data_IF_416912619500
#
_entry.id   IF_416912619500
#
_cell.length_a   1.000
_cell.length_b   1.000
_cell.length_c   1.000
_cell.angle_alpha   90.00
_cell.angle_beta   90.00
_cell.angle_gamma   90.00
#
_symmetry.space_group_name_H-M   'P 1'
#
loop_
_entity.id
_entity.type
_entity.pdbx_description
1 polymer ?
#
# COMPACT_ATOMS: atom_id res chain seq x y z
N UNK A 1 -35.96 -11.22 -15.74
CA UNK A 1 -34.49 -11.15 -15.42
C UNK A 1 -33.53 -10.78 -16.85
N UNK A 2 -32.48 -10.21 -16.46
CA UNK A 2 -31.80 -10.27 -17.29
C UNK A 2 -30.83 -11.41 -17.56
N UNK A 3 -30.56 -11.42 -19.20
CA UNK A 3 -29.62 -13.21 -19.16
C UNK A 3 -28.32 -13.06 -18.52
N UNK A 4 -26.98 -14.10 -17.99
CA UNK A 4 -26.30 -13.63 -18.11
C UNK A 4 -25.04 -13.44 -18.12
N UNK A 5 -24.68 -13.22 -20.32
CA UNK A 5 -24.05 -12.33 -20.89
C UNK A 5 -24.50 -11.15 -20.27
N UNK A 6 -25.57 -10.89 -20.03
CA UNK A 6 -26.04 -9.32 -20.13
C UNK A 6 -25.44 -9.16 -18.38
N UNK A 7 -25.49 -10.07 -17.36
CA UNK A 7 -24.95 -9.09 -15.98
C UNK A 7 -22.99 -9.47 -15.88
N UNK A 8 -22.44 -10.26 -17.32
CA UNK A 8 -21.08 -10.00 -17.13
C UNK A 8 -21.32 -8.62 -17.96
N UNK A 9 -21.46 -8.40 -18.43
CA UNK A 9 -21.57 -7.25 -19.69
C UNK A 9 -21.61 -5.83 -18.66
N UNK A 10 -22.53 -5.77 -17.58
CA UNK A 10 -22.82 -5.04 -16.73
C UNK A 10 -21.93 -4.93 -15.92
N UNK A 11 -21.23 -5.93 -14.92
CA UNK A 11 -19.88 -6.26 -14.27
C UNK A 11 -19.07 -5.92 -14.86
N UNK A 12 -18.21 -6.25 -15.85
CA UNK A 12 -16.95 -5.81 -16.75
C UNK A 12 -17.01 -4.19 -16.71
N UNK A 13 -18.23 -4.09 -17.62
CA UNK A 13 -18.30 -2.67 -17.86
C UNK A 13 -18.47 -1.67 -16.74
N UNK A 14 -18.78 -1.68 -15.54
CA UNK A 14 -18.95 -1.32 -13.89
C UNK A 14 -16.99 -1.65 -13.57
N UNK A 15 -16.42 -2.59 -13.69
CA UNK A 15 -15.17 -2.55 -13.33
C UNK A 15 -14.06 -2.20 -14.21
N UNK A 16 -14.60 -1.69 -15.20
CA UNK A 16 -14.36 -0.76 -16.55
C UNK A 16 -13.52 0.86 -15.88
N UNK A 17 -14.95 1.43 -15.99
CA UNK A 17 -15.44 2.64 -15.80
C UNK A 17 -15.07 3.31 -14.39
N UNK A 18 -15.04 2.45 -13.28
CA UNK A 18 -14.68 2.65 -11.85
C UNK A 18 -13.65 3.84 -11.53
N UNK A 19 -13.89 4.54 -11.22
CA UNK A 19 -12.05 5.48 -10.63
C UNK A 19 -11.80 4.95 -9.30
N UNK A 20 -11.25 4.67 -8.91
CA UNK A 20 -10.50 4.10 -8.19
C UNK A 20 -10.18 4.82 -6.93
N UNK A 21 -9.87 4.48 -5.49
CA UNK A 21 -8.94 4.66 -4.68
C UNK A 21 -7.95 4.15 -4.15
N UNK A 22 -6.78 4.47 -4.20
CA UNK A 22 -5.91 3.60 -4.42
C UNK A 22 -5.08 3.31 -2.62
N UNK A 23 -5.87 3.23 -1.92
CA UNK A 23 -5.98 3.70 -0.63
C UNK A 23 -4.02 3.35 0.21
N UNK A 24 -3.27 2.87 -0.59
CA UNK A 24 -1.56 2.93 -0.31
C UNK A 24 -0.43 3.00 -1.27
N UNK A 25 -0.23 3.65 -1.15
CA UNK A 25 1.00 3.87 -1.86
C UNK A 25 2.54 4.04 -1.22
N UNK A 26 3.66 4.18 -1.93
CA UNK A 26 4.81 4.77 -1.85
C UNK A 26 5.32 6.01 -2.77
N UNK A 27 4.15 6.34 -3.72
CA UNK A 27 4.31 7.27 -5.00
C UNK A 27 4.68 8.93 -3.95
N UNK A 28 5.34 9.83 -4.62
CA UNK A 28 5.02 11.37 -4.50
C UNK A 28 4.80 11.86 -5.53
N UNK A 29 4.35 13.10 -5.57
CA UNK A 29 3.71 13.74 -6.88
C UNK A 29 5.37 14.72 -7.36
N UNK A 30 5.27 15.37 -8.45
CA UNK A 30 6.28 15.14 -9.41
C UNK A 30 7.12 16.85 -8.79
N UNK A 31 6.14 17.42 -8.02
CA UNK A 31 6.27 18.56 -7.27
C UNK A 31 7.95 17.80 -5.67
N UNK A 32 7.77 16.93 -5.15
CA UNK A 32 8.44 16.61 -4.55
C UNK A 32 9.87 16.19 -4.93
N UNK A 33 10.33 16.38 -6.23
CA UNK A 33 11.60 16.08 -7.02
C UNK A 33 12.06 14.42 -6.98
N UNK A 34 13.21 14.25 -6.14
CA UNK A 34 13.78 13.19 -5.78
C UNK A 34 12.87 11.46 -5.44
N UNK A 35 11.93 12.25 -4.97
CA UNK A 35 10.83 11.36 -4.16
C UNK A 35 9.91 10.47 -5.26
N UNK A 36 9.73 11.01 -6.31
CA UNK A 36 8.57 10.23 -7.65
C UNK A 36 9.92 9.55 -7.97
N UNK A 37 9.48 8.65 -8.38
CA UNK A 37 9.92 7.62 -8.68
C UNK A 37 9.34 6.96 -10.04
N UNK A 38 9.93 7.25 -10.80
CA UNK A 38 9.15 6.92 -12.67
C UNK A 38 9.93 6.76 -13.70
N UNK A 39 9.12 6.21 -15.06
CA UNK A 39 10.35 5.38 -15.97
C UNK A 39 10.56 4.30 -16.21
N UNK A 40 10.95 3.86 -17.30
CA UNK A 40 11.63 2.41 -17.71
C UNK A 40 12.39 2.13 -16.62
N UNK A 41 13.66 2.50 -15.94
CA UNK A 41 14.64 2.22 -15.37
C UNK A 41 13.90 2.43 -14.60
N UNK A 42 13.45 2.77 -13.70
CA UNK A 42 12.77 2.53 -12.04
C UNK A 42 11.73 1.37 -11.95
N UNK A 43 10.97 0.92 -13.03
CA UNK A 43 10.24 0.15 -13.12
C UNK A 43 11.11 -1.40 -13.13
N UNK A 44 12.37 -1.41 -14.33
CA UNK A 44 13.01 -2.41 -14.20
C UNK A 44 13.94 -3.17 -13.17
N UNK A 45 14.25 -1.93 -12.39
CA UNK A 45 15.29 -2.28 -11.39
C UNK A 45 14.32 -2.05 -9.82
N UNK A 46 12.85 -2.15 -9.97
CA UNK A 46 11.87 -2.86 -9.01
C UNK A 46 12.05 -3.68 -8.28
N UNK A 47 12.43 -3.41 -6.91
CA UNK A 47 12.96 -4.98 -5.99
C UNK A 47 12.32 -6.47 -6.43
N UNK A 48 11.41 -6.37 -6.81
CA UNK A 48 10.67 -7.74 -7.70
C UNK A 48 11.37 -8.38 -8.98
N UNK A 49 11.75 -7.64 -9.18
CA UNK A 49 12.25 -7.61 -10.55
C UNK A 49 14.02 -7.77 -10.34
N UNK A 50 14.67 -7.18 -9.48
CA UNK A 50 15.67 -7.28 -9.05
C UNK A 50 15.95 -8.92 -8.16
N UNK A 51 14.92 -8.61 -7.12
CA UNK A 51 14.85 -10.38 -6.59
C UNK A 51 14.91 -11.38 -8.02
N UNK A 52 13.80 -11.62 -9.02
CA UNK A 52 14.16 -12.31 -9.79
C UNK A 52 15.13 -12.09 -10.61
N UNK A 53 16.10 -11.40 -11.09
CA UNK A 53 17.09 -11.61 -11.87
C UNK A 53 17.92 -12.50 -11.19
N UNK A 54 18.47 -11.83 -9.64
CA UNK A 54 19.19 -13.15 -9.10
C UNK A 54 19.05 -14.50 -9.05
N UNK A 55 17.76 -14.86 -9.22
CA UNK A 55 17.06 -16.19 -9.02
C UNK A 55 17.21 -16.53 -10.71
N UNK A 56 17.08 -15.75 -11.88
CA UNK A 56 17.14 -16.19 -13.04
C UNK A 56 18.13 -16.24 -14.15
N UNK A 57 19.20 -15.50 -13.67
CA UNK A 57 20.35 -15.30 -14.36
C UNK A 57 21.26 -16.31 -14.25
N UNK A 58 21.53 -16.90 -15.25
CA UNK A 58 22.75 -17.79 -15.05
C UNK A 58 23.94 -17.82 -14.71
N UNK A 59 24.57 -16.47 -14.76
CA UNK A 59 25.88 -16.20 -14.22
C UNK A 59 25.35 -14.95 -13.74
N UNK A 60 24.50 -14.42 -12.54
CA UNK A 60 24.45 -13.11 -12.07
C UNK A 60 25.87 -12.53 -11.17
N UNK A 61 26.02 -11.05 -11.59
CA UNK A 61 27.11 -10.48 -10.78
C UNK A 61 27.04 -10.63 -9.52
N UNK A 62 27.44 -10.36 -8.15
CA UNK A 62 27.85 -10.71 -6.62
C UNK A 62 26.51 -9.44 -7.09
N UNK A 63 26.21 -9.30 -5.26
CA UNK A 63 25.34 -8.45 -5.13
C UNK A 63 25.86 -6.62 -4.81
N UNK A 64 26.87 -6.49 -4.12
CA UNK A 64 27.72 -5.55 -4.30
C UNK A 64 27.97 -4.89 -5.57
N UNK A 65 28.77 -5.95 -6.59
CA UNK A 65 28.82 -5.90 -8.05
C UNK A 65 27.57 -5.05 -8.69
N UNK A 66 26.47 -5.73 -8.27
CA UNK A 66 25.24 -5.50 -9.13
C UNK A 66 24.82 -3.70 -8.66
N UNK A 67 24.91 -3.52 -7.29
CA UNK A 67 24.37 -2.31 -6.48
C UNK A 67 25.14 -1.25 -6.80
N UNK A 68 26.49 -1.59 -6.90
CA UNK A 68 27.56 -0.64 -8.05
C UNK A 68 27.58 0.19 -9.14
N UNK A 69 26.47 -0.43 -10.03
CA UNK A 69 26.10 0.07 -10.97
C UNK A 69 25.15 1.07 -10.94
N UNK A 70 25.43 2.15 -12.07
CA UNK A 70 23.92 2.68 -11.97
C UNK A 70 22.85 1.92 -12.31
N UNK A 71 21.47 3.22 -12.17
CA UNK A 71 20.56 2.31 -12.18
C UNK A 71 20.17 2.02 -14.03
N UNK A 72 20.74 2.73 -14.87
CA UNK A 72 20.91 2.51 -16.17
C UNK A 72 20.93 1.01 -16.82
N UNK A 73 22.32 0.48 -15.89
CA UNK A 73 23.02 -0.36 -16.03
C UNK A 73 22.32 -1.45 -15.89
N UNK A 74 21.88 -1.14 -14.00
CA UNK A 74 20.92 -1.78 -13.56
C UNK A 74 19.99 -2.80 -14.64
N UNK A 75 19.57 -1.89 -14.80
CA UNK A 75 18.02 -1.65 -15.50
C UNK A 75 17.96 -2.45 -17.04
N UNK A 76 19.23 -2.07 -17.76
CA UNK A 76 19.76 -2.84 -19.05
C UNK A 76 19.89 -4.58 -18.86
N UNK A 77 20.70 -4.73 -17.19
CA UNK A 77 21.14 -6.53 -17.70
C UNK A 77 19.77 -6.89 -16.65
N UNK A 78 19.08 -6.53 -16.32
CA UNK A 78 17.53 -7.08 -16.18
C UNK A 78 16.56 -7.25 -17.13
N UNK A 79 16.37 -6.31 -18.12
CA UNK A 79 15.95 -6.29 -19.55
C UNK A 79 16.67 -7.40 -19.88
N UNK A 80 17.70 -7.55 -20.27
CA UNK A 80 18.58 -8.50 -20.82
C UNK A 80 18.41 -9.72 -20.86
N UNK A 81 18.33 -10.03 -19.21
CA UNK A 81 18.66 -11.31 -18.46
C UNK A 81 16.46 -11.52 -19.06
N UNK A 82 15.88 -10.99 -18.15
CA UNK A 82 13.87 -11.07 -18.25
C UNK A 82 13.14 -11.13 -18.84
N UNK A 83 13.70 -10.10 -19.96
CA UNK A 83 12.68 -10.19 -21.14
C UNK A 83 13.35 -10.10 -22.52
N UNK A 84 14.65 -10.65 -23.31
CA UNK A 84 15.15 -10.73 -24.18
C UNK A 84 15.72 -11.96 -24.17
N UNK A 85 16.71 -12.73 -23.28
CA UNK A 85 17.14 -13.87 -23.29
C UNK A 85 15.67 -15.04 -22.98
N UNK A 86 14.70 -14.22 -21.45
CA UNK A 86 13.52 -15.14 -21.30
C UNK A 86 12.46 -15.05 -21.97
N UNK A 87 11.57 -15.71 -21.75
CA UNK A 87 10.12 -14.77 -21.84
C UNK A 87 9.86 -14.57 -20.33
N UNK A 88 9.18 -12.93 -20.32
CA UNK A 88 8.74 -12.53 -19.22
C UNK A 88 7.59 -12.81 -18.63
N UNK A 89 7.71 -14.33 -18.04
CA UNK A 89 6.47 -15.17 -17.63
C UNK A 89 5.64 -14.31 -16.12
N UNK A 90 6.52 -13.85 -15.07
CA UNK A 90 5.97 -13.85 -13.99
C UNK A 90 5.31 -12.39 -13.87
N UNK A 91 4.88 -12.46 -12.96
CA UNK A 91 3.80 -11.16 -12.59
C UNK A 91 4.20 -9.79 -12.77
N UNK A 92 5.29 -9.40 -12.44
CA UNK A 92 6.43 -8.43 -12.24
C UNK A 92 7.03 -7.82 -13.46
N UNK A 93 7.28 -9.10 -14.19
CA UNK A 93 7.95 -8.82 -15.88
C UNK A 93 6.42 -8.31 -16.84
N UNK A 94 5.73 -9.54 -16.62
CA UNK A 94 3.83 -8.89 -16.84
C UNK A 94 3.60 -7.66 -17.15
N UNK A 95 4.18 -7.28 -15.79
CA UNK A 95 3.88 -5.45 -15.34
C UNK A 95 4.01 -4.68 -16.29
N UNK A 96 5.73 -4.68 -16.21
CA UNK A 96 6.40 -4.38 -17.09
C UNK A 96 5.53 -3.86 -18.96
N UNK A 97 5.81 -5.36 -19.41
CA UNK A 97 4.57 -5.20 -20.47
C UNK A 97 3.48 -4.93 -20.87
N UNK A 98 2.43 -4.94 -19.68
CA UNK A 98 1.18 -4.36 -19.46
C UNK A 98 1.47 -2.92 -19.70
N UNK A 99 2.16 -2.36 -18.87
CA UNK A 99 2.96 -1.16 -18.62
C UNK A 99 3.19 -0.12 -20.08
N UNK A 100 3.87 -0.55 -20.82
CA UNK A 100 4.50 -0.71 -22.21
C UNK A 100 3.38 -0.15 -23.03
N UNK A 101 2.38 -1.06 -22.86
CA UNK A 101 1.43 -1.60 -24.46
C UNK A 101 0.61 -0.52 -23.89
N UNK A 102 0.35 -0.18 -22.49
CA UNK A 102 -0.94 0.69 -22.03
C UNK A 102 -0.59 1.92 -22.31
N UNK A 103 0.53 2.36 -22.44
CA UNK A 103 1.35 3.45 -22.90
C UNK A 103 1.44 3.84 -24.30
N UNK A 104 1.12 2.69 -24.94
CA UNK A 104 1.29 2.97 -26.89
C UNK A 104 2.73 2.49 -27.21
N UNK A 105 3.30 2.03 -26.51
CA UNK A 105 4.64 1.31 -27.22
C UNK A 105 5.16 0.03 -27.81
N UNK A 106 4.07 -0.37 -28.15
CA UNK A 106 3.66 -1.81 -28.73
C UNK A 106 5.08 -2.05 -29.49
N UNK A 107 5.11 -1.53 -30.44
CA UNK A 107 6.54 -1.89 -31.81
C UNK A 107 7.91 -1.60 -31.24
N UNK A 108 7.84 -0.61 -29.68
CA UNK A 108 9.34 -1.08 -29.58
C UNK A 108 9.51 -2.33 -28.50
N UNK A 109 8.04 -2.16 -27.88
CA UNK A 109 8.30 -4.03 -27.10
C UNK A 109 8.49 -5.25 -27.89
N UNK A 110 8.07 -5.37 -28.71
CA UNK A 110 7.74 -6.13 -29.66
C UNK A 110 9.43 -6.52 -30.21
N UNK A 111 10.30 -4.83 -30.88
CA UNK A 111 11.59 -4.92 -31.30
C UNK A 111 12.57 -5.48 -29.97
N UNK A 112 11.91 -5.11 -28.74
CA UNK A 112 12.64 -5.18 -27.76
C UNK A 112 13.36 -4.11 -27.44
N UNK A 113 13.47 -2.63 -28.06
CA UNK A 113 13.64 -2.02 -28.44
C UNK A 113 14.07 -0.72 -26.71
N UNK A 114 14.73 -1.11 -26.10
CA UNK A 114 14.60 -0.72 -24.66
C UNK A 114 15.19 0.93 -24.74
N UNK A 115 16.36 1.20 -25.42
CA UNK A 115 16.47 2.63 -26.09
C UNK A 115 15.42 3.45 -26.70
N UNK A 116 14.84 2.96 -27.70
CA UNK A 116 13.55 3.84 -27.81
C UNK A 116 12.73 4.36 -26.95
N UNK A 117 12.66 2.69 -26.00
CA UNK A 117 11.86 2.97 -24.78
C UNK A 117 12.06 4.17 -24.13
N UNK A 118 13.01 4.25 -23.64
CA UNK A 118 14.01 5.01 -22.57
C UNK A 118 14.08 6.64 -23.00
N UNK A 119 13.88 6.96 -24.72
CA UNK A 119 14.26 8.02 -25.62
C UNK A 119 12.68 8.56 -25.37
N UNK A 120 11.28 7.66 -25.52
CA UNK A 120 10.23 8.18 -24.99
C UNK A 120 10.06 8.75 -24.14
N UNK A 121 10.17 8.14 -22.82
CA UNK A 121 10.62 8.24 -21.46
C UNK A 121 10.61 9.52 -21.09
N UNK A 122 11.76 10.13 -21.55
CA UNK A 122 12.84 11.27 -21.36
C UNK A 122 12.03 12.39 -22.10
N UNK A 123 11.07 12.33 -23.09
CA UNK A 123 10.61 13.15 -23.71
C UNK A 123 9.10 13.35 -22.70
N UNK A 124 9.01 13.35 -21.92
CA UNK A 124 7.46 13.12 -21.37
C UNK A 124 7.80 14.68 -20.29
N UNK A 125 6.82 15.60 -20.50
CA UNK A 125 6.83 16.48 -18.97
C UNK A 125 6.38 15.61 -17.64
N UNK A 126 7.10 15.79 -16.54
CA UNK A 126 6.56 14.72 -15.75
C UNK A 126 5.18 14.81 -15.05
N UNK A 127 4.72 16.67 -14.88
CA UNK A 127 3.21 16.59 -14.70
C UNK A 127 1.83 16.42 -15.32
N UNK A 128 2.44 16.50 -16.88
CA UNK A 128 1.52 16.01 -17.40
C UNK A 128 1.46 14.58 -17.78
N UNK A 129 2.66 13.90 -17.59
CA UNK A 129 2.77 12.27 -17.63
C UNK A 129 2.24 11.79 -16.63
N UNK A 130 2.42 12.31 -15.03
CA UNK A 130 1.60 11.90 -13.91
C UNK A 130 0.10 11.93 -14.03
N UNK A 131 -0.45 13.08 -14.95
CA UNK A 131 -1.89 13.34 -14.72
C UNK A 131 -2.50 11.96 -16.00
N UNK A 132 -1.69 11.65 -16.85
CA UNK A 132 -1.95 10.93 -17.88
C UNK A 132 -1.80 9.38 -17.19
N UNK A 133 -1.03 9.00 -16.02
CA UNK A 133 -1.04 7.67 -15.89
C UNK A 133 -2.51 7.95 -14.93
N UNK A 134 -2.27 8.61 -14.32
CA UNK A 134 -3.83 8.46 -13.37
C UNK A 134 -5.02 8.25 -14.10
N UNK A 135 -4.80 8.89 -14.85
CA UNK A 135 -6.32 8.92 -16.05
C UNK A 135 -6.54 7.27 -16.35
N UNK A 136 -5.27 6.93 -17.38
CA UNK A 136 -5.17 5.78 -18.11
C UNK A 136 -5.19 4.49 -17.02
N UNK A 137 -4.79 4.48 -15.62
CA UNK A 137 -4.98 3.51 -14.62
C UNK A 137 -6.49 3.14 -14.31
N UNK A 138 -7.38 4.75 -14.12
CA UNK A 138 -8.49 5.27 -13.49
C UNK A 138 -8.47 5.30 -12.17
N UNK A 139 -7.49 6.08 -11.37
CA UNK A 139 -7.39 6.13 -10.14
C UNK A 139 -7.76 7.28 -10.02
N UNK A 140 -8.89 7.24 -8.74
CA UNK A 140 -9.44 8.95 -8.40
C UNK A 140 -8.42 9.54 -7.83
N UNK A 141 -7.60 8.76 -6.87
CA UNK A 141 -6.49 9.19 -5.67
C UNK A 141 -5.59 8.37 -5.23
N UNK A 142 -4.66 8.33 -4.86
CA UNK A 142 -3.52 7.58 -4.39
C UNK A 142 -3.55 7.63 -2.82
N UNK A 143 -2.81 6.99 -1.95
CA UNK A 143 -2.45 7.86 -0.73
C UNK A 143 -0.87 7.62 -0.62
N UNK A 144 -0.60 8.07 -0.42
CA UNK A 144 1.21 8.68 -0.40
C UNK A 144 1.58 7.77 1.16
N UNK A 145 2.75 7.24 1.49
CA UNK A 145 3.53 6.75 2.20
C UNK A 145 4.56 8.00 3.20
N UNK A 146 4.13 8.71 3.68
CA UNK A 146 5.10 10.08 4.20
C UNK A 146 5.35 9.59 5.76
N UNK A 147 7.41 9.50 5.34
CA UNK A 147 8.26 9.19 6.48
C UNK A 147 8.50 10.13 7.13
N UNK A 148 8.47 10.60 8.89
CA UNK A 148 8.72 11.97 9.09
C UNK A 148 10.10 11.38 10.06
N UNK A 149 10.62 10.29 9.92
CA UNK A 149 12.11 9.89 10.39
C UNK A 149 13.04 9.96 9.03
N UNK A 150 12.72 10.10 7.80
CA UNK A 150 13.39 10.47 7.05
C UNK A 150 13.84 11.74 6.23
N UNK A 151 14.73 11.89 6.66
CA UNK A 151 15.29 13.69 6.35
C UNK A 151 15.55 14.22 5.12
N UNK A 152 15.53 13.23 3.95
CA UNK A 152 15.25 13.51 2.54
C UNK A 152 13.75 13.48 2.34
N UNK A 153 12.59 13.49 3.20
CA UNK A 153 11.52 13.57 3.05
C UNK A 153 11.35 14.46 3.81
N UNK A 154 11.45 14.72 4.76
CA UNK A 154 10.90 16.09 5.73
C UNK A 154 11.79 17.30 5.21
N UNK A 155 12.83 17.22 4.34
CA UNK A 155 13.26 18.38 3.77
C UNK A 155 12.19 19.10 2.54
N UNK A 156 11.26 18.04 2.01
CA UNK A 156 10.34 17.87 0.47
C UNK A 156 9.30 18.62 1.48
N UNK A 157 8.81 18.42 2.76
CA UNK A 157 7.67 18.76 3.75
C UNK A 157 7.89 20.59 4.17
N UNK A 158 8.86 20.78 4.21
CA UNK A 158 9.51 21.86 4.82
C UNK A 158 9.45 23.36 3.97
N UNK A 159 9.93 23.30 2.68
CA UNK A 159 9.40 23.80 1.64
C UNK A 159 7.50 24.22 1.27
N UNK A 160 7.51 25.35 1.95
CA UNK A 160 5.92 25.68 1.82
C UNK A 160 5.55 26.07 0.68
N UNK A 161 6.40 26.87 -0.43
CA UNK A 161 5.98 26.49 -1.75
C UNK A 161 5.71 25.53 -2.84
N UNK A 162 6.25 24.33 -1.99
CA UNK A 162 5.81 23.22 -2.80
C UNK A 162 4.53 22.55 -1.55
N UNK A 163 4.35 22.40 -0.36
CA UNK A 163 3.21 22.20 0.26
C UNK A 163 1.42 22.27 0.51
N UNK A 164 1.38 22.92 -1.18
CA UNK A 164 0.33 23.53 -1.69
C UNK A 164 0.17 23.31 -2.69
N UNK A 165 0.69 23.12 -3.72
CA UNK A 165 0.62 22.75 -5.47
C UNK A 165 0.52 21.23 -5.46
N UNK A 166 0.08 20.48 -4.92
CA UNK A 166 -0.02 19.19 -5.27
C UNK A 166 -2.01 18.57 -5.71
N UNK A 167 -1.58 17.87 -6.98
CA UNK A 167 -2.90 17.49 -7.42
C UNK A 167 -3.76 16.85 -6.67
N UNK A 168 -5.28 16.71 -6.46
CA UNK A 168 -6.21 16.16 -5.81
C UNK A 168 -5.57 14.89 -6.08
N UNK A 169 -5.16 14.29 -7.08
CA UNK A 169 -4.72 12.71 -6.75
C UNK A 169 -4.19 12.11 -5.71
N UNK A 170 -3.27 13.07 -5.09
CA UNK A 170 -2.65 13.00 -4.11
C UNK A 170 -3.10 12.90 -2.28
N UNK A 171 -3.12 11.94 -1.41
CA UNK A 171 -3.21 12.21 -0.56
C UNK A 171 -2.38 11.80 0.62
N UNK A 172 -2.07 11.86 1.59
CA UNK A 172 -0.77 11.86 2.79
C UNK A 172 -1.63 10.91 3.68
N UNK A 173 -0.66 10.13 4.38
CA UNK A 173 -0.74 9.26 5.52
C UNK A 173 0.73 9.61 6.17
N UNK A 174 0.46 9.20 7.26
CA UNK A 174 2.01 9.75 8.59
C UNK A 174 2.15 8.39 8.47
N UNK A 175 3.63 7.60 8.06
CA UNK A 175 4.60 6.50 8.69
C UNK A 175 4.91 6.29 10.09
N UNK A 176 4.67 5.88 11.14
CA UNK A 176 4.79 5.74 12.40
C UNK A 176 5.13 4.27 12.76
N UNK A 177 6.05 3.34 11.66
CA UNK A 177 6.79 2.34 12.06
C UNK A 177 7.62 2.20 13.11
N UNK A 178 8.54 3.29 13.59
CA UNK A 178 9.45 3.11 14.67
C UNK A 178 8.42 2.98 16.32
N UNK A 179 7.41 3.59 16.36
CA UNK A 179 6.55 3.03 17.40
C UNK A 179 6.09 2.13 17.40
N UNK A 180 5.34 1.73 16.67
CA UNK A 180 5.24 0.03 16.80
C UNK A 180 6.09 -1.02 17.54
N UNK A 181 7.08 -0.43 16.85
CA UNK A 181 8.48 -1.17 17.07
C UNK A 181 9.29 -1.13 18.82
N UNK A 182 8.09 0.08 19.06
CA UNK A 182 9.39 0.65 20.89
C UNK A 182 10.22 0.64 20.46
N UNK A 183 10.68 1.63 19.53
CA UNK A 183 12.05 2.39 18.76
C UNK A 183 12.58 3.74 19.44
N UNK A 184 12.50 3.74 20.60
CA UNK A 184 12.49 4.74 21.25
C UNK A 184 13.87 5.77 20.60
N UNK A 185 15.04 4.98 20.77
CA UNK A 185 16.29 5.60 20.31
C UNK A 185 15.84 6.13 19.04
N UNK A 186 15.24 5.74 17.81
CA UNK A 186 14.68 6.35 16.91
C UNK A 186 13.99 7.88 16.77
N UNK A 187 12.98 7.52 17.74
CA UNK A 187 12.14 8.48 18.12
C UNK A 187 12.59 10.08 18.70
N UNK A 188 13.23 9.66 19.43
CA UNK A 188 13.60 10.41 20.61
C UNK A 188 14.34 12.01 19.86
N UNK A 189 15.69 11.32 19.08
CA UNK A 189 16.54 11.38 17.99
C UNK A 189 16.44 12.54 17.03
N UNK A 190 14.89 12.01 16.36
CA UNK A 190 13.73 12.69 15.67
C UNK A 190 12.89 13.96 16.87
N UNK A 191 12.80 13.71 17.56
CA UNK A 191 11.95 14.43 18.57
C UNK A 191 12.88 15.43 18.91
N UNK A 192 13.93 15.40 19.06
CA UNK A 192 15.64 16.29 19.67
C UNK A 192 15.71 17.31 18.32
N UNK A 193 15.96 16.39 16.95
CA UNK A 193 16.34 17.09 15.81
C UNK A 193 15.30 17.67 15.14
N UNK A 194 13.78 17.58 15.50
CA UNK A 194 12.55 18.67 14.95
C UNK A 194 12.07 19.43 16.32
N UNK A 195 13.20 19.74 17.17
CA UNK A 195 12.77 20.63 18.25
C UNK A 195 11.55 20.26 19.19
N UNK A 196 11.25 19.30 19.39
CA UNK A 196 10.22 18.45 20.58
C UNK A 196 10.88 17.91 21.34
N UNK A 197 10.18 17.99 23.00
CA UNK A 197 10.78 16.93 23.80
C UNK A 197 10.75 15.66 23.78
N UNK A 198 11.59 15.30 24.62
CA UNK A 198 12.26 13.87 24.36
C UNK A 198 11.20 12.91 25.37
N UNK A 199 9.70 13.12 25.63
CA UNK A 199 8.64 12.80 26.15
C UNK A 199 7.72 12.19 25.30
N UNK A 200 6.48 11.66 26.36
CA UNK A 200 5.52 11.24 25.65
C UNK A 200 4.79 11.99 24.90
N UNK A 201 4.73 13.14 25.51
CA UNK A 201 3.83 14.32 25.26
C UNK A 201 4.46 15.15 23.87
N UNK A 202 5.90 15.00 24.23
CA UNK A 202 6.24 15.62 22.95
C UNK A 202 6.45 14.56 21.39
N UNK A 203 6.39 13.15 21.72
CA UNK A 203 5.85 12.17 20.95
C UNK A 203 4.39 12.71 20.04
N UNK A 204 3.81 13.02 21.52
CA UNK A 204 2.06 13.12 20.65
C UNK A 204 2.46 14.46 20.11
N UNK A 205 3.34 15.72 20.27
CA UNK A 205 3.19 16.58 19.49
C UNK A 205 3.58 16.94 18.37
N UNK A 206 4.60 15.83 18.31
CA UNK A 206 5.47 15.82 17.19
C UNK A 206 4.39 15.05 15.90
N UNK A 207 3.72 13.97 16.38
CA UNK A 207 2.42 13.34 15.58
C UNK A 207 1.22 13.86 14.96
N UNK A 208 0.96 15.00 15.74
CA UNK A 208 -0.14 16.08 15.75
C UNK A 208 0.72 17.03 14.50
N UNK A 209 1.68 17.44 14.69
CA UNK A 209 2.44 18.48 14.23
C UNK A 209 2.61 18.10 12.61
N UNK A 210 2.90 16.14 12.29
CA UNK A 210 3.06 16.09 11.05
C UNK A 210 1.77 15.93 10.27
N UNK A 211 0.77 14.96 11.29
CA UNK A 211 -0.62 15.20 10.68
C UNK A 211 -1.30 16.29 10.42
N UNK A 212 -1.17 17.09 10.42
CA UNK A 212 -1.87 19.09 10.26
C UNK A 212 -1.04 19.18 9.12
N UNK A 213 0.49 19.07 9.04
CA UNK A 213 1.58 19.64 8.04
C UNK A 213 1.20 18.73 6.61
N UNK A 214 0.92 17.54 6.79
CA UNK A 214 0.63 16.57 5.57
C UNK A 214 -0.75 16.79 5.27
N UNK A 215 -1.68 16.69 6.40
CA UNK A 215 -3.49 16.81 5.88
C UNK A 215 -3.68 15.06 5.85
N UNK A 216 -3.46 14.49 7.13
CA UNK A 216 -2.48 13.08 7.03
C UNK A 216 -4.28 12.56 7.03
N UNK A 217 -4.56 11.89 5.90
CA UNK A 217 -5.69 10.81 6.00
C UNK A 217 -5.79 9.47 7.06
N UNK A 218 -4.64 8.90 7.62
CA UNK A 218 -4.23 8.12 8.72
C UNK A 218 -2.84 8.23 9.02
N UNK A 219 -3.32 7.59 10.08
CA UNK A 219 -1.45 6.78 10.22
C UNK A 219 -1.29 5.55 10.15
N UNK A 220 -0.19 5.12 9.68
CA UNK A 220 0.15 3.87 8.99
C UNK A 220 1.38 3.13 10.03
N UNK A 221 1.74 2.09 10.19
CA UNK A 221 2.52 1.12 10.72
C UNK A 221 2.88 -0.05 9.56
N UNK A 222 4.11 -0.45 9.52
CA UNK A 222 4.43 -1.61 9.30
C UNK A 222 4.72 -3.13 10.64
N UNK A 223 4.69 -3.44 11.25
CA UNK A 223 4.35 -4.39 12.54
C UNK A 223 6.01 -4.85 12.40
N UNK A 224 6.95 -4.66 13.63
CA UNK A 224 7.92 -5.70 13.34
C UNK A 224 7.27 -7.29 13.69
N UNK A 225 8.52 -7.92 13.05
CA UNK A 225 8.32 -9.52 13.09
C UNK A 225 8.16 -9.97 14.41
N UNK A 226 6.96 -10.80 14.48
CA UNK A 226 6.76 -11.44 15.79
C UNK A 226 5.70 -10.46 16.16
N UNK A 227 4.95 -9.56 16.36
CA UNK A 227 4.53 -8.06 16.69
C UNK A 227 3.01 -9.08 17.17
N UNK A 228 3.76 -8.49 18.84
CA UNK A 228 2.52 -8.66 19.97
C UNK A 228 1.71 -7.38 20.37
N UNK A 229 0.90 -7.26 20.84
CA UNK A 229 0.10 -6.20 21.34
C UNK A 229 -0.54 -6.56 22.98
N UNK A 230 0.17 -6.10 23.59
CA UNK A 230 -0.31 -6.51 25.51
C UNK A 230 -0.69 -5.22 25.84
N UNK A 231 -1.93 -4.86 26.35
CA UNK A 231 -2.58 -3.75 26.63
C UNK A 231 -2.32 -3.44 28.12
N UNK A 232 -1.49 -2.20 27.88
CA UNK A 232 -0.78 -1.50 29.16
C UNK A 232 -2.32 -1.27 30.64
N UNK A 233 -1.67 -2.21 31.96
CA UNK A 233 -2.77 -1.61 32.91
C UNK A 233 -2.84 -0.45 32.81
N UNK A 234 -4.66 -0.43 33.11
CA UNK A 234 -5.16 1.24 33.65
C UNK A 234 -4.63 1.90 34.53
N UNK A 235 -4.02 1.20 36.03
CA UNK A 235 -3.31 2.30 36.86
C UNK A 235 -2.06 2.34 36.07
N UNK A 236 -1.46 1.70 35.50
CA UNK A 236 0.03 1.94 34.95
C UNK A 236 0.15 3.10 33.93
N UNK A 237 -1.28 3.25 33.08
CA UNK A 237 -1.72 3.97 32.29
C UNK A 237 -1.64 5.58 33.06
N UNK A 238 -2.91 5.53 34.43
CA UNK A 238 -3.12 6.62 35.17
C UNK A 238 -1.80 7.21 35.96
N UNK A 239 -0.85 6.38 36.49
CA UNK A 239 -0.03 6.60 36.82
C UNK A 239 1.36 7.12 36.25
N UNK A 240 1.64 7.12 34.90
CA UNK A 240 2.67 7.39 34.13
C UNK A 240 2.41 9.22 33.98
N UNK A 241 3.58 9.36 33.89
CA UNK A 241 3.62 10.70 33.47
C UNK A 241 3.62 11.39 32.11
N UNK A 242 3.50 12.31 31.44
CA UNK A 242 3.39 12.23 30.31
C UNK A 242 5.00 13.21 29.81
N UNK A 243 5.39 13.98 30.50
CA UNK A 243 6.64 14.69 30.71
C UNK A 243 8.02 13.73 30.82
N UNK A 244 7.39 12.37 31.09
CA UNK A 244 8.75 10.81 31.19
C UNK A 244 8.79 10.51 29.83
N UNK A 245 9.92 9.90 29.80
CA UNK A 245 9.75 8.91 28.11
C UNK A 245 9.14 7.73 28.76
N UNK A 246 8.79 6.80 27.73
CA UNK A 246 8.28 5.11 27.83
C UNK A 246 9.48 4.52 28.60
N UNK A 247 9.01 4.04 29.55
CA UNK A 247 9.52 2.98 30.38
C UNK A 247 9.29 1.80 30.66
N UNK A 248 8.04 1.34 29.79
CA UNK A 248 7.53 -0.05 30.14
C UNK A 248 8.44 -1.16 29.14
N UNK A 249 7.93 -2.84 29.83
CA UNK A 249 8.93 -3.75 29.22
C UNK A 249 8.45 -4.03 27.58
N UNK A 250 7.97 -3.45 27.34
CA UNK A 250 6.89 -3.46 25.83
C UNK A 250 6.64 -1.86 25.86
N UNK A 251 7.80 -1.40 25.24
CA UNK A 251 7.70 0.25 24.89
C UNK A 251 6.70 -0.42 23.67
N UNK A 252 6.61 -1.05 22.78
CA UNK A 252 5.78 -0.88 21.63
C UNK A 252 3.99 -0.63 21.91
N UNK A 253 4.28 -1.65 22.50
CA UNK A 253 2.45 -1.47 23.62
C UNK A 253 2.56 -0.24 24.09
N UNK A 254 3.23 0.54 24.61
CA UNK A 254 3.07 1.23 25.26
C UNK A 254 2.83 2.30 24.56
N UNK A 255 3.78 2.73 23.54
CA UNK A 255 3.68 4.24 22.62
C UNK A 255 2.18 4.16 22.08
N UNK A 256 2.23 2.64 21.60
CA UNK A 256 0.51 2.48 20.73
C UNK A 256 -0.41 2.89 22.02
N UNK A 257 -1.04 2.68 23.75
CA UNK A 257 -1.46 3.29 24.33
C UNK A 257 -1.26 4.46 24.61
N UNK A 258 0.32 5.08 24.81
CA UNK A 258 0.52 6.24 25.46
C UNK A 258 0.26 7.14 24.19
N UNK A 259 0.92 7.22 22.97
CA UNK A 259 0.80 7.76 21.80
C UNK A 259 -0.28 8.12 21.27
N UNK A 260 0.08 6.99 20.36
CA UNK A 260 -0.27 6.58 18.85
C UNK A 260 -2.35 7.00 18.97
N UNK A 261 -2.80 6.15 19.66
CA UNK A 261 -4.22 5.93 19.92
C UNK A 261 -4.93 7.33 20.42
N UNK A 262 -4.10 8.12 21.46
CA UNK A 262 -4.53 8.98 22.02
C UNK A 262 -4.72 10.25 20.86
N UNK A 263 -3.46 9.86 20.00
CA UNK A 263 -3.44 11.16 18.94
C UNK A 263 -4.13 10.59 17.84
N UNK A 264 -4.51 10.03 17.60
CA UNK A 264 -5.66 9.06 16.42
C UNK A 264 -7.04 9.43 16.63
N UNK A 265 -7.42 8.77 18.11
CA UNK A 265 -8.74 9.51 18.90
C UNK A 265 -8.75 11.37 18.31
N UNK A 266 -7.99 11.96 18.92
CA UNK A 266 -7.80 13.76 18.77
C UNK A 266 -8.13 13.50 17.99
N UNK A 267 -7.24 13.40 16.42
CA UNK A 267 -7.67 14.08 15.23
C UNK A 267 -8.64 13.44 14.77
N UNK A 268 -9.31 12.36 14.87
CA UNK A 268 -9.92 11.48 14.33
C UNK A 268 -9.83 10.64 12.96
N UNK A 269 -8.40 10.22 13.28
CA UNK A 269 -7.41 9.23 12.06
C UNK A 269 -7.53 8.48 12.31
N UNK A 270 -8.13 7.46 11.22
CA UNK A 270 -7.81 5.93 11.56
C UNK A 270 -6.52 5.49 12.16
N UNK A 271 -5.97 3.83 12.46
CA UNK A 271 -4.38 3.62 12.27
C UNK A 271 -4.52 2.62 10.84
N UNK A 272 -3.44 2.76 10.05
CA UNK A 272 -3.59 1.26 9.62
C UNK A 272 -2.27 0.32 9.72
N UNK A 273 -2.88 -0.84 9.76
CA UNK A 273 -1.61 -2.03 9.86
C UNK A 273 -1.40 -2.92 9.15
N UNK A 274 -0.02 -2.82 8.91
CA UNK A 274 0.47 -3.98 7.98
C UNK A 274 1.43 -5.30 8.28
N UNK A 275 0.70 -6.26 8.64
CA UNK A 275 0.96 -7.49 9.14
C UNK A 275 1.92 -8.29 8.39
N UNK A 276 3.13 -8.87 9.13
CA UNK A 276 3.63 -10.25 8.76
C UNK A 276 4.54 -9.90 8.04
N UNK A 277 5.35 -9.26 7.97
CA UNK A 277 6.58 -9.22 7.25
C UNK A 277 8.05 -9.06 8.03
N UNK A 278 8.32 -9.85 7.87
CA UNK A 278 9.79 -10.42 7.99
C UNK A 278 10.93 -9.60 7.40
N UNK A 279 11.74 -8.88 8.39
CA UNK A 279 12.45 -7.67 7.76
C UNK A 279 13.90 -8.24 7.59
N UNK A 280 14.75 -8.12 6.66
CA UNK A 280 16.15 -8.56 6.75
C UNK A 280 16.24 -10.25 6.57
N UNK A 281 15.57 -10.67 5.56
CA UNK A 281 15.45 -12.06 5.53
C UNK A 281 16.79 -12.69 4.36
N UNK A 282 16.80 -11.73 3.91
CA UNK A 282 18.21 -11.68 2.31
C UNK A 282 18.95 -9.90 2.80
N UNK A 283 19.68 -10.05 3.75
CA UNK A 283 20.34 -8.25 3.69
C UNK A 283 20.99 -8.26 2.08
N UNK A 284 21.75 -9.05 1.48
CA UNK A 284 22.27 -8.97 -0.24
C UNK A 284 21.43 -8.09 -0.58
N UNK A 285 19.74 -8.28 -0.13
CA UNK A 285 19.13 -7.43 -1.25
C UNK A 285 18.33 -6.21 -0.58
N UNK A 286 18.78 -5.80 0.31
CA UNK A 286 18.47 -4.59 1.21
C UNK A 286 18.72 -3.50 0.39
N UNK A 287 19.75 -3.47 -0.69
CA UNK A 287 20.13 -2.15 -1.32
C UNK A 287 18.90 -1.69 -1.90
N UNK A 288 18.33 -2.45 -2.62
CA UNK A 288 16.73 -2.65 -2.90
C UNK A 288 15.28 -2.44 -2.26
N UNK A 289 15.89 -2.59 -1.10
CA UNK A 289 14.30 -3.27 -0.64
C UNK A 289 13.88 -4.75 -0.39
N UNK A 290 14.70 -5.13 -0.86
CA UNK A 290 14.21 -6.44 -1.80
C UNK A 290 14.45 -7.95 -1.17
N UNK A 291 15.22 -7.55 0.34
CA UNK A 291 16.08 -7.80 1.31
C UNK A 291 14.48 -8.96 2.05
N UNK A 292 13.37 -8.33 2.53
CA UNK A 292 12.36 -8.74 3.49
C UNK A 292 11.46 -10.10 2.75
N UNK A 293 11.23 -10.87 3.68
CA UNK A 293 10.10 -11.66 3.44
C UNK A 293 8.87 -11.71 4.03
N UNK A 294 7.89 -12.82 4.44
CA UNK A 294 6.30 -13.12 4.88
C UNK A 294 6.84 -14.15 5.76
N UNK A 295 6.08 -14.12 7.10
CA UNK A 295 5.72 -14.96 8.23
C UNK A 295 4.66 -14.59 8.24
N UNK A 296 3.72 -15.84 8.85
CA UNK A 296 2.75 -16.36 9.61
C UNK A 296 2.41 -15.50 11.28
N UNK A 297 2.13 -14.17 10.78
CA UNK A 297 1.72 -13.64 12.04
C UNK A 297 0.33 -13.74 13.09
N UNK A 298 0.48 -13.66 14.81
CA UNK A 298 -0.03 -13.66 15.43
C UNK A 298 -1.25 -12.55 15.47
N UNK A 299 -2.44 -13.00 15.17
CA UNK A 299 -3.54 -11.48 14.76
C UNK A 299 -4.22 -11.58 15.63
N UNK A 300 -3.90 -12.25 17.15
CA UNK A 300 -4.70 -11.89 18.40
C UNK A 300 -4.36 -10.30 18.57
N UNK A 301 -3.15 -9.91 18.14
CA UNK A 301 -2.95 -8.13 18.54
C UNK A 301 -4.06 -7.23 18.07
N UNK A 302 -4.64 -7.98 17.26
CA UNK A 302 -5.56 -7.00 16.30
C UNK A 302 -7.31 -7.22 17.30
N UNK A 303 -7.75 -8.19 17.66
CA UNK A 303 -8.41 -8.91 18.70
C UNK A 303 -8.26 -8.09 19.88
N UNK A 304 -7.35 -7.77 20.80
CA UNK A 304 -7.15 -6.97 21.42
C UNK A 304 -6.82 -5.56 21.34
N UNK A 305 -6.36 -5.18 20.61
CA UNK A 305 -6.56 -3.47 19.96
C UNK A 305 -7.89 -3.18 20.00
N UNK A 306 -8.90 -3.78 19.06
CA UNK A 306 -9.95 -3.84 18.82
C UNK A 306 -11.09 -4.17 20.40
N UNK A 307 -10.73 -4.85 21.25
CA UNK A 307 -11.40 -4.70 22.78
C UNK A 307 -11.39 -3.24 23.19
N UNK A 308 -10.15 -3.43 23.93
CA UNK A 308 -8.87 -2.13 24.03
C UNK A 308 -9.63 -1.08 24.37
N UNK A 309 -9.54 -0.41 22.71
CA UNK A 309 -9.81 1.01 22.05
C UNK A 309 -11.11 0.78 21.11
N UNK A 310 -12.29 0.53 21.82
CA UNK A 310 -13.26 0.52 20.52
C UNK A 310 -13.68 1.34 20.13
N UNK A 311 -13.15 2.94 20.09
CA UNK A 311 -13.25 4.33 19.36
C UNK A 311 -12.19 4.47 18.59
N UNK A 312 -11.62 3.54 17.92
CA UNK A 312 -10.40 3.48 17.00
C UNK A 312 -10.50 2.81 15.79
N UNK A 313 -10.39 3.48 14.39
CA UNK A 313 -10.82 3.07 13.44
C UNK A 313 -9.18 2.39 12.72
N UNK A 314 -9.30 1.13 12.37
CA UNK A 314 -7.92 0.29 12.17
C UNK A 314 -8.29 -0.04 10.52
N UNK A 315 -7.38 -0.01 9.59
CA UNK A 315 -6.96 -0.05 8.68
C UNK A 315 -6.28 -1.36 8.63
N UNK A 316 -6.11 -2.38 7.84
CA UNK A 316 -5.90 -3.81 8.41
C UNK A 316 -5.33 -4.55 6.64
N UNK A 317 -4.06 -5.07 6.43
CA UNK A 317 -3.83 -5.82 5.61
C UNK A 317 -2.27 -7.03 6.09
N UNK A 318 -2.95 -8.10 5.53
CA UNK A 318 -1.97 -8.88 5.93
C UNK A 318 -0.82 -9.25 5.15
N UNK A 319 0.16 -9.81 4.94
CA UNK A 319 1.01 -10.44 4.23
C UNK A 319 0.90 -11.91 3.97
N UNK A 320 0.73 -12.68 4.73
CA UNK A 320 0.82 -14.04 4.40
C UNK A 320 -0.65 -14.16 4.16
N UNK A 321 -0.33 -14.97 2.94
CA UNK A 321 -1.86 -15.91 2.44
C UNK A 321 -2.41 -16.52 3.79
N UNK A 322 -1.94 -17.17 5.00
CA UNK A 322 -2.56 -18.31 5.51
C UNK A 322 -3.34 -17.47 6.18
N UNK A 323 -2.99 -15.80 7.14
CA UNK A 323 -3.57 -14.94 7.94
C UNK A 323 -5.17 -14.38 7.14
N UNK A 324 -4.81 -14.68 5.74
CA UNK A 324 -6.09 -13.57 5.07
C UNK A 324 -7.48 -14.46 5.43
N UNK A 325 -8.04 -15.57 6.11
CA UNK A 325 -9.25 -15.79 6.43
C UNK A 325 -9.07 -15.45 7.66
N UNK A 326 -8.37 -16.01 8.75
CA UNK A 326 -8.75 -15.22 10.17
C UNK A 326 -8.81 -13.47 10.32
N UNK A 327 -7.80 -12.73 9.27
CA UNK A 327 -7.96 -11.27 9.15
C UNK A 327 -9.55 -11.10 8.80
N UNK A 328 -9.94 -11.70 7.85
CA UNK A 328 -11.27 -11.80 7.33
C UNK A 328 -12.77 -11.92 8.28
N UNK A 329 -12.33 -13.10 9.38
CA UNK A 329 -13.35 -13.09 10.12
C UNK A 329 -13.07 -12.25 11.28
N UNK A 330 -12.07 -11.65 11.44
CA UNK A 330 -12.02 -10.54 12.51
C UNK A 330 -12.70 -9.23 11.97
N UNK A 331 -12.43 -8.66 10.69
CA UNK A 331 -13.30 -7.52 10.08
C UNK A 331 -14.54 -7.92 10.49
N UNK A 332 -14.95 -9.64 10.37
CA UNK A 332 -16.58 -9.49 10.11
C UNK A 332 -17.25 -9.46 11.54
N UNK A 333 -15.92 -10.01 12.78
CA UNK A 333 -16.52 -9.51 13.85
C UNK A 333 -16.38 -8.16 14.76
N UNK A 334 -15.29 -7.51 13.73
CA UNK A 334 -14.79 -6.04 14.37
C UNK A 334 -15.44 -4.84 13.34
N UNK A 335 -15.97 -5.09 12.24
CA UNK A 335 -16.21 -4.38 11.17
C UNK A 335 -16.90 -2.86 11.18
N UNK A 336 -16.95 -2.57 12.15
CA UNK A 336 -17.23 -1.63 12.81
C UNK A 336 -15.84 -0.56 12.87
N UNK A 337 -15.03 -1.25 13.53
CA UNK A 337 -13.87 -0.93 13.68
C UNK A 337 -12.47 -1.17 12.71
N UNK A 338 -12.55 -2.36 11.97
CA UNK A 338 -11.70 -2.90 11.00
C UNK A 338 -12.23 -2.41 9.42
N UNK A 339 -11.32 -2.37 8.75
CA UNK A 339 -11.72 -2.30 6.98
C UNK A 339 -9.92 -3.25 6.78
N UNK A 340 -10.66 -4.30 6.39
CA UNK A 340 -9.92 -4.86 5.19
C UNK A 340 -9.51 -4.15 4.00
N UNK A 341 -7.99 -4.27 3.47
CA UNK A 341 -7.88 -3.68 2.39
C UNK A 341 -6.86 -4.26 1.21
N UNK A 342 -6.91 -4.57 0.18
CA UNK A 342 -5.77 -5.12 -0.57
C UNK A 342 -5.17 -6.46 -0.23
N UNK A 343 -4.36 -7.13 -1.13
CA UNK A 343 -3.69 -7.90 -1.58
C UNK A 343 -1.92 -7.39 -1.64
N UNK A 344 -1.73 -7.39 -0.04
CA UNK A 344 -0.17 -6.42 0.07
C UNK A 344 0.50 -7.64 -0.38
N UNK A 345 1.78 -6.98 -1.48
CA UNK A 345 3.21 -7.55 -1.81
C UNK A 345 3.12 -9.04 -1.91
N UNK A 346 3.72 -9.97 -1.24
CA UNK A 346 3.63 -11.18 -1.68
C UNK A 346 2.08 -12.16 -2.05
N UNK A 347 1.52 -11.15 -1.44
CA UNK A 347 -0.43 -11.88 -1.90
C UNK A 347 -0.81 -10.93 -3.25
N UNK A 348 0.11 -10.01 -3.76
CA UNK A 348 -0.12 -9.74 -4.91
C UNK A 348 0.41 -10.18 -6.26
N UNK A 349 -0.33 -11.41 -6.37
CA UNK A 349 -0.76 -12.18 -7.39
C UNK A 349 -1.67 -12.74 -8.22
N UNK A 350 -2.27 -12.85 -9.39
CA UNK A 350 -3.32 -13.24 -9.59
C UNK A 350 -4.20 -14.31 -8.67
N UNK A 351 -3.37 -15.14 -8.64
CA UNK A 351 -4.09 -16.50 -7.80
C UNK A 351 -4.23 -15.95 -6.61
N UNK A 352 -3.64 -15.03 -5.92
CA UNK A 352 -3.89 -15.09 -4.41
C UNK A 352 -4.89 -13.68 -3.93
N UNK A 353 -4.84 -13.60 -5.17
CA UNK A 353 -6.24 -12.17 -5.61
C UNK A 353 -7.08 -12.66 -5.98
N UNK A 354 -7.67 -13.11 -6.69
CA UNK A 354 -8.88 -14.30 -6.64
C UNK A 354 -9.23 -15.04 -5.38
N UNK A 355 -8.49 -15.86 -4.92
CA UNK A 355 -8.62 -16.70 -3.73
C UNK A 355 -8.95 -15.52 -2.61
N UNK A 356 -8.47 -14.53 -2.32
CA UNK A 356 -9.07 -13.64 -1.03
C UNK A 356 -9.77 -12.21 -1.40
N UNK A 357 -10.08 -12.50 -2.91
CA UNK A 357 -11.71 -11.60 -2.79
C UNK A 357 -12.59 -12.34 -3.01
N UNK A 358 -12.76 -13.25 -3.44
CA UNK A 358 -13.59 -14.85 -3.05
C UNK A 358 -14.25 -14.85 -1.94
N UNK A 359 -13.10 -15.06 -1.11
CA UNK A 359 -12.81 -15.15 0.41
C UNK A 359 -13.57 -13.76 1.22
N UNK A 360 -13.71 -12.42 0.71
CA UNK A 360 -13.48 -11.09 1.37
C UNK A 360 -14.98 -11.27 0.90
N UNK A 361 -15.44 -11.28 -0.16
CA UNK A 361 -16.95 -11.40 -0.51
C UNK A 361 -17.92 -12.39 -0.19
N UNK A 362 -17.30 -13.47 0.45
CA UNK A 362 -18.39 -14.53 0.79
C UNK A 362 -18.97 -13.92 2.05
N UNK A 363 -17.80 -13.25 2.57
CA UNK A 363 -17.76 -13.32 4.63
C UNK A 363 -18.42 -11.84 4.64
N UNK A 364 -17.99 -11.02 3.72
CA UNK A 364 -17.99 -9.75 4.24
C UNK A 364 -18.71 -8.70 3.33
N UNK A 365 -19.14 -9.39 2.29
CA UNK A 365 -20.04 -8.76 1.03
C UNK A 365 -19.38 -7.61 0.32
N UNK A 366 -19.68 -6.39 0.23
CA UNK A 366 -18.79 -5.43 -0.23
C UNK A 366 -18.06 -4.39 0.61
N UNK A 367 -18.55 -4.91 2.12
CA UNK A 367 -17.51 -3.95 3.08
C UNK A 367 -16.28 -4.06 3.22
N UNK A 368 -15.45 -3.85 2.32
CA UNK A 368 -13.85 -3.78 2.38
C UNK A 368 -13.37 -2.81 1.32
N UNK A 369 -11.70 -3.01 1.14
CA UNK A 369 -11.30 -2.41 -0.16
C UNK A 369 -10.77 -3.78 -1.03
N UNK A 370 -11.36 -4.17 -2.24
CA UNK A 370 -10.33 -5.41 -2.62
C UNK A 370 -9.00 -4.73 -3.46
N UNK A 371 -8.50 -3.90 -3.30
CA UNK A 371 -7.14 -4.30 -3.69
C UNK A 371 -6.59 -2.51 -3.44
N UNK A 372 -5.29 -2.25 -3.32
CA UNK A 372 -4.29 -1.46 -3.34
C UNK A 372 -3.08 -1.79 -4.20
N UNK A 373 -2.44 -0.64 -4.47
CA UNK A 373 -1.27 -1.00 -5.73
C UNK A 373 -0.12 -1.40 -5.26
N UNK A 374 -0.01 -0.49 -3.74
CA UNK A 374 1.70 -0.47 -3.39
C UNK A 374 2.56 -0.05 -4.44
N UNK A 375 2.50 0.80 -5.22
CA UNK A 375 2.99 1.42 -5.99
C UNK A 375 4.25 2.21 -5.32
N UNK A 376 5.63 1.50 -6.07
CA UNK A 376 6.67 2.41 -6.00
C UNK A 376 7.14 3.32 -6.53
N UNK A 377 6.75 2.94 -8.13
CA UNK A 377 7.41 3.35 -9.53
C UNK A 377 5.79 3.85 -10.08
N UNK A 378 5.37 5.27 -10.65
CA UNK A 378 4.56 5.72 -10.88
C UNK A 378 3.43 5.31 -11.64
N UNK A 379 3.99 4.23 -12.79
CA UNK A 379 3.93 3.38 -13.85
C UNK A 379 2.66 1.97 -13.40
N UNK A 380 3.66 1.89 -12.66
CA UNK A 380 3.05 0.44 -11.56
C UNK A 380 1.65 0.80 -11.56
N UNK A 381 0.59 2.00 -10.98
CA UNK A 381 -0.39 2.14 -11.19
C UNK A 381 -1.07 1.71 -12.61
N UNK A 382 -0.59 1.12 -13.33
CA UNK A 382 -1.14 1.45 -15.15
C UNK A 382 -1.47 -0.38 -14.85
N UNK A 383 -0.28 -1.56 -14.74
CA UNK A 383 -0.64 -2.59 -15.04
C UNK A 383 -1.16 -3.42 -13.49
N UNK A 384 -0.78 -2.30 -12.44
CA UNK A 384 -1.39 -2.74 -10.92
C UNK A 384 -3.20 -2.87 -11.06
N UNK A 385 -3.39 -1.92 -11.54
CA UNK A 385 -5.13 -1.46 -11.59
C UNK A 385 -5.64 -2.70 -12.74
N UNK A 386 -5.03 -2.83 -13.80
CA UNK A 386 -5.44 -3.47 -14.88
C UNK A 386 -5.51 -4.86 -14.82
N UNK A 387 -4.37 -5.44 -14.14
CA UNK A 387 -4.16 -6.70 -13.52
C UNK A 387 -5.26 -7.38 -12.47
N UNK A 388 -5.43 -6.28 -11.81
CA UNK A 388 -6.55 -6.46 -10.52
C UNK A 388 -7.30 -6.19 -10.65
N UNK A 389 -8.05 -5.21 -12.11
CA UNK A 389 -9.34 -5.16 -12.10
C UNK A 389 -10.16 -6.51 -13.21
N UNK A 390 -9.23 -7.04 -13.73
CA UNK A 390 -9.72 -8.87 -14.25
C UNK A 390 -9.98 -9.50 -13.32
N UNK A 391 -9.15 -9.72 -12.66
CA UNK A 391 -9.24 -10.93 -11.21
C UNK A 391 -10.17 -10.64 -10.64
N UNK A 392 -10.68 -8.83 -10.54
CA UNK A 392 -11.97 -8.59 -9.02
C UNK A 392 -12.95 -9.30 -9.92
N UNK A 393 -13.09 -8.51 -11.48
CA UNK A 393 -14.19 -8.44 -12.29
C UNK A 393 -14.54 -10.25 -12.83
N UNK A 394 -14.14 -11.05 -12.68
CA UNK A 394 -14.23 -12.39 -12.78
C UNK A 394 -14.71 -13.46 -11.64
N UNK A 395 -14.60 -12.30 -10.26
CA UNK A 395 -14.97 -13.22 -8.67
C UNK A 395 -16.90 -12.23 -8.60
N UNK A 396 -16.92 -11.19 -9.30
CA UNK A 396 -17.84 -10.26 -9.52
C UNK A 396 -18.71 -10.80 -10.62
N UNK A 397 -18.48 -11.25 -11.73
CA UNK A 397 -19.38 -12.11 -12.47
C UNK A 397 -19.88 -13.38 -11.94
N UNK A 398 -19.08 -14.29 -11.11
CA UNK A 398 -19.87 -15.21 -10.82
C UNK A 398 -20.51 -14.68 -9.38
N UNK A 399 -20.03 -14.05 -8.87
CA UNK A 399 -21.04 -13.55 -7.98
C UNK A 399 -22.36 -12.95 -8.06
N UNK A 400 -22.61 -12.37 -9.10
CA UNK A 400 -23.75 -11.83 -9.27
C UNK A 400 -24.69 -13.06 -10.25
N UNK A 401 -24.00 -13.65 -11.35
CA UNK A 401 -24.53 -15.01 -11.56
C UNK A 401 -25.16 -15.70 -10.72
N UNK A 402 -24.44 -15.98 -9.60
CA UNK A 402 -24.59 -16.93 -8.91
C UNK A 402 -26.17 -16.56 -7.70
N UNK A 403 -25.71 -15.30 -7.58
CA UNK A 403 -27.43 -14.23 -7.16
C UNK A 403 -28.77 -14.55 -7.72
N UNK A 404 -28.26 -14.19 -9.21
CA UNK A 404 -29.37 -13.79 -10.52
C UNK A 404 -30.09 -15.48 -10.39
N UNK A 405 -29.07 -16.58 -10.35
CA UNK A 405 -29.90 -18.08 -10.78
C UNK A 405 -30.38 -18.51 -9.29
N UNK A 406 -30.04 -17.50 -7.76
CA UNK A 406 -30.93 -18.11 -6.51
C UNK A 406 -32.69 -17.11 -6.84
N UNK A 407 -32.70 -16.40 -8.16
CA UNK A 407 -33.74 -15.75 -8.04
C UNK A 407 -33.79 -14.11 -7.91
N UNK A 408 -32.73 -13.65 -7.55
CA UNK A 408 -32.48 -12.24 -7.40
C UNK A 408 -32.46 -11.66 -7.82
N UNK A 409 -33.36 -10.63 -7.85
CA UNK A 409 -33.51 -9.56 -9.39
C UNK A 409 -32.62 -8.12 -8.83
N UNK A 410 -31.93 -7.70 -9.55
CA UNK A 410 -31.00 -6.15 -9.50
C UNK A 410 -30.89 -6.09 -11.36
N UNK A 411 -30.83 -4.53 -10.95
CA UNK A 411 -30.04 -3.60 -12.15
C UNK A 411 -29.04 -3.01 -12.43
N UNK A 412 -28.33 -2.52 -13.53
CA UNK A 412 -27.13 -2.06 -13.93
C UNK A 412 -26.58 -1.50 -12.60
N UNK A 413 -27.04 -0.63 -12.23
CA UNK A 413 -26.82 0.87 -11.09
C UNK A 413 -26.81 0.03 -10.04
N UNK A 414 -26.83 -0.84 -10.01
CA UNK A 414 -26.69 -2.07 -8.82
C UNK A 414 -25.74 -2.48 -8.29
N UNK A 415 -25.43 -2.46 -9.82
CA UNK A 415 -24.03 -3.63 -10.19
C UNK A 415 -22.82 -2.30 -9.64
N UNK A 416 -23.47 -1.69 -10.40
CA UNK A 416 -21.99 -0.01 -10.39
C UNK A 416 -21.75 0.07 -8.82
N UNK A 417 -22.80 0.25 -8.36
CA UNK A 417 -23.13 0.43 -6.85
C UNK A 417 -21.83 -0.01 -6.15
N UNK A 418 -22.52 -1.60 -6.35
CA UNK A 418 -21.30 -2.88 -5.85
C UNK A 418 -20.32 -3.09 -5.82
N UNK A 419 -19.93 -2.47 -7.32
CA UNK A 419 -18.12 -2.05 -7.73
C UNK A 419 -17.82 -1.12 -7.17
N UNK A 420 -18.37 0.26 -7.47
CA UNK A 420 -17.65 1.12 -6.14
C UNK A 420 -17.43 1.28 -4.90
N UNK A 421 -18.29 0.52 -3.97
CA UNK A 421 -17.97 -0.11 -3.03
C UNK A 421 -16.57 -0.30 -2.73
N UNK A 422 -16.44 -1.46 -3.68
CA UNK A 422 -14.87 -2.69 -3.61
C UNK A 422 -14.34 -1.50 -3.79
N UNK A 423 -14.23 -0.99 -5.08
CA UNK A 423 -12.95 0.05 -5.50
C UNK A 423 -12.52 1.54 -4.68
N UNK A 424 -13.19 1.91 -3.39
CA UNK A 424 -12.43 2.81 -3.03
C UNK A 424 -14.15 3.28 -2.16
N UNK A 425 -15.22 3.28 -2.48
CA UNK A 425 -16.68 3.84 -1.74
C UNK A 425 -16.56 3.40 -0.19
N UNK A 426 -16.71 2.12 -0.14
CA UNK A 426 -16.60 1.52 1.57
C UNK A 426 -15.21 2.07 2.21
N UNK A 427 -14.41 2.12 1.83
CA UNK A 427 -13.19 2.74 2.29
C UNK A 427 -13.62 4.77 2.71
N UNK A 428 -14.01 5.08 1.61
CA UNK A 428 -14.45 6.49 2.17
C UNK A 428 -15.98 6.53 2.97
N UNK A 429 -16.15 5.86 2.92
CA UNK A 429 -17.70 5.83 4.10
C UNK A 429 -17.13 5.26 5.31
N UNK A 430 -16.17 4.54 5.29
CA UNK A 430 -15.03 3.82 6.62
C UNK A 430 -14.26 5.11 7.38
N UNK A 431 -13.77 5.71 6.37
CA UNK A 431 -13.19 7.23 7.11
C UNK A 431 -14.23 8.38 6.85
N UNK A 432 -15.37 8.49 6.87
CA UNK A 432 -16.68 9.77 7.54
C UNK A 432 -17.08 8.75 8.24
N UNK A 433 -16.90 7.43 8.69
CA UNK A 433 -17.96 7.22 9.64
C UNK A 433 -17.34 7.43 11.46
N UNK A 434 -17.90 7.99 12.15
CA UNK A 434 -17.80 8.49 13.60
C UNK A 434 -17.96 7.17 14.54
N UNK A 435 -17.15 6.64 15.57
CA UNK A 435 -16.83 5.59 16.51
C UNK A 435 -17.67 5.76 17.96
#
# INVERSE_FOLDING_TARGET
>A
MATEDRVEAWVREAVKEVEVVDVHTHLFPPSHGPLMSWGIDALLTYHYLVSEFFVTADEPPSSDSFFALDKREQATLIWDELFCRRLPLSEACQGVVTTLRVLGLEDELQRRDLSAIRAWFEAQDPDEYAENVFRQAGVRYCVMTNVPFEDAEVAQWEDESRAKAWSKRFKAAVRVDPFLKGDWDTISATLAKQGFPTTIEGARAFLRSWATKTDAIYFMASTPDRFRYVALPEEKLVAAKDDDPPAGPDLGSELIDRVLVPVAREMGLPFAIKIGACRGLNPDLDPCGGGDGVEVADLDCLSALCRRHRDVKILVTVLSRDNQHQLTVLANKFGRQIHVYGCWWYCNNPSIIDEVTRLRVELLSTAFTAQHSDARVLEQLLYKWTHSRRVIADVLVAKFIELQRAGWAFDQAQVQAEVGRLFGDSFEAFMARQL
#
